data_IF_501726292527
#
_entry.id   IF_501726292527
#
_cell.length_a   1.000
_cell.length_b   1.000
_cell.length_c   1.000
_cell.angle_alpha   90.00
_cell.angle_beta   90.00
_cell.angle_gamma   90.00
#
_symmetry.space_group_name_H-M   'P 1'
#
loop_
_entity.id
_entity.type
_entity.pdbx_description
1 polymer ?
#
# COMPACT_ATOMS: atom_id res chain seq x y z
N UNK A 1 -1.11 -20.85 1.29
CA UNK A 1 0.51 -20.97 0.85
C UNK A 1 0.43 -21.15 -0.57
N UNK A 2 2.00 -21.12 -1.18
CA UNK A 2 1.97 -21.46 -2.15
C UNK A 2 3.39 -22.48 -2.12
N UNK A 3 3.74 -23.61 -2.34
CA UNK A 3 4.58 -24.59 -2.43
C UNK A 3 6.38 -23.51 -3.20
N UNK A 4 7.15 -23.10 -2.55
CA UNK A 4 8.43 -22.50 -3.76
C UNK A 4 8.90 -23.29 -4.45
N UNK A 5 9.16 -24.63 -4.23
CA UNK A 5 9.68 -25.40 -5.44
C UNK A 5 8.88 -25.66 -6.45
N UNK A 6 7.34 -26.04 -6.54
CA UNK A 6 6.25 -26.62 -7.21
C UNK A 6 5.30 -25.63 -7.25
N UNK A 7 5.10 -24.61 -6.95
CA UNK A 7 3.97 -23.40 -7.26
C UNK A 7 2.78 -24.46 -6.58
N UNK A 8 2.37 -25.19 -6.12
CA UNK A 8 1.04 -25.83 -5.57
C UNK A 8 0.49 -25.50 -4.71
N UNK A 9 -0.86 -24.91 -4.41
CA UNK A 9 -1.38 -24.00 -3.71
C UNK A 9 -1.49 -25.52 -2.12
N UNK A 10 -1.31 -24.51 -0.83
CA UNK A 10 -1.18 -25.32 0.29
C UNK A 10 -2.18 -24.86 1.06
N UNK A 11 -3.39 -25.87 1.76
CA UNK A 11 -4.19 -25.11 2.77
C UNK A 11 -3.22 -25.15 4.25
N UNK A 12 -3.09 -23.57 4.53
CA UNK A 12 -2.27 -23.86 5.86
C UNK A 12 -2.01 -24.38 6.92
N UNK A 13 -2.56 -25.44 6.96
CA UNK A 13 -2.40 -26.54 7.93
C UNK A 13 -1.56 -28.04 7.61
N UNK A 14 -0.83 -27.95 6.54
CA UNK A 14 0.02 -29.08 6.28
C UNK A 14 1.60 -28.70 6.19
N UNK A 15 2.46 -29.66 6.71
CA UNK A 15 3.90 -29.63 7.01
C UNK A 15 4.58 -29.53 5.52
N UNK A 16 4.63 -30.34 4.94
CA UNK A 16 5.00 -31.04 3.81
C UNK A 16 4.01 -30.14 2.27
N UNK A 17 4.65 -30.13 1.55
CA UNK A 17 3.74 -30.11 0.17
C UNK A 17 3.47 -31.41 -0.40
N UNK A 18 1.93 -31.97 -0.77
CA UNK A 18 1.51 -32.70 -1.10
C UNK A 18 1.52 -33.30 -2.25
N UNK A 19 2.66 -32.59 -3.19
CA UNK A 19 3.07 -32.47 -4.64
C UNK A 19 4.66 -32.98 -5.02
N UNK A 20 5.28 -32.24 -4.08
CA UNK A 20 6.89 -32.23 -3.97
C UNK A 20 7.56 -33.02 -2.68
N UNK A 21 6.21 -32.96 -1.75
CA UNK A 21 7.23 -33.16 -0.59
C UNK A 21 8.09 -32.62 0.33
N UNK A 22 8.34 -31.44 -0.27
CA UNK A 22 9.29 -30.31 0.55
C UNK A 22 8.53 -29.59 1.40
N UNK A 23 9.02 -29.60 2.51
CA UNK A 23 9.00 -29.20 3.92
C UNK A 23 7.72 -26.97 3.69
N UNK A 24 7.28 -27.23 3.94
CA UNK A 24 6.17 -26.16 3.76
C UNK A 24 6.97 -24.86 4.92
N UNK A 25 7.29 -23.69 4.95
CA UNK A 25 8.09 -23.12 6.07
C UNK A 25 6.86 -22.13 6.29
N UNK A 26 5.57 -22.90 7.64
CA UNK A 26 5.22 -21.63 7.99
C UNK A 26 5.64 -20.41 8.70
N UNK A 27 5.32 -19.83 7.28
CA UNK A 27 5.70 -18.36 7.92
C UNK A 27 4.19 -17.81 8.21
N UNK A 28 4.40 -17.04 9.91
CA UNK A 28 3.54 -16.98 10.61
C UNK A 28 3.24 -15.71 9.80
N UNK A 29 2.36 -15.29 9.16
CA UNK A 29 1.59 -14.09 8.51
C UNK A 29 1.13 -13.58 9.64
N UNK A 30 1.62 -13.00 10.28
CA UNK A 30 1.23 -12.09 11.43
C UNK A 30 0.70 -11.15 10.31
N UNK A 31 -0.68 -10.35 10.35
CA UNK A 31 -0.97 -9.67 9.40
C UNK A 31 -0.72 -8.43 10.04
N UNK A 32 -0.37 -7.30 9.05
CA UNK A 32 0.42 -6.13 9.40
C UNK A 32 0.02 -5.21 10.11
N UNK A 33 0.08 -4.87 11.19
CA UNK A 33 -0.88 -4.17 11.44
C UNK A 33 -0.92 -2.89 11.07
N UNK A 34 -2.46 -2.72 10.58
CA UNK A 34 -2.79 -1.08 10.15
C UNK A 34 -2.49 -0.16 11.14
N UNK A 35 -1.91 0.70 10.98
CA UNK A 35 -1.85 2.32 11.71
C UNK A 35 -2.53 2.86 10.82
N UNK A 36 -2.76 3.46 9.83
CA UNK A 36 -4.50 3.98 9.29
C UNK A 36 -4.40 3.87 7.92
N UNK A 37 -5.58 4.36 7.57
CA UNK A 37 -6.38 3.99 6.32
C UNK A 37 -6.82 5.74 5.62
N UNK A 38 -6.47 5.96 4.72
CA UNK A 38 -6.99 7.00 4.04
C UNK A 38 -7.39 7.04 2.82
N UNK A 39 -8.61 7.73 2.55
CA UNK A 39 -9.00 7.35 0.94
C UNK A 39 -9.60 9.00 0.36
N UNK A 40 -8.99 9.23 -0.87
CA UNK A 40 -9.60 10.48 -1.55
C UNK A 40 -10.93 10.38 -1.37
N UNK A 41 -11.55 11.85 -1.53
CA UNK A 41 -12.60 12.28 -0.90
C UNK A 41 -13.87 12.85 -2.20
N UNK A 42 -14.90 12.47 -1.96
CA UNK A 42 -15.89 13.02 -3.31
C UNK A 42 -15.99 14.28 -3.39
N UNK A 43 -15.81 14.82 -1.55
CA UNK A 43 -16.06 16.36 -1.45
C UNK A 43 -15.42 16.99 -2.18
N UNK A 44 -13.71 16.83 -2.76
CA UNK A 44 -12.91 17.48 -2.54
C UNK A 44 -12.85 16.88 -4.37
N UNK A 45 -13.51 16.55 -4.83
CA UNK A 45 -12.61 16.22 -6.27
C UNK A 45 -12.45 14.40 -6.70
N UNK A 46 -12.79 14.06 -5.70
CA UNK A 46 -12.33 12.93 -5.35
C UNK A 46 -12.91 11.53 -6.45
N UNK A 47 -12.43 10.60 -6.78
CA UNK A 47 -13.61 9.52 -8.07
C UNK A 47 -14.49 8.74 -6.82
N UNK A 48 -15.68 8.78 -7.31
CA UNK A 48 -17.09 8.13 -6.44
C UNK A 48 -16.65 6.52 -7.27
N UNK A 49 -16.61 6.15 -7.80
CA UNK A 49 -16.33 4.47 -8.09
C UNK A 49 -14.71 4.23 -7.51
N UNK A 50 -13.99 4.90 -7.88
CA UNK A 50 -12.16 4.32 -7.82
C UNK A 50 -11.44 5.47 -6.67
N UNK A 51 -12.25 5.84 -5.70
CA UNK A 51 -11.17 6.80 -4.82
C UNK A 51 -9.45 6.01 -4.19
N UNK A 52 -8.95 6.91 -4.78
CA UNK A 52 -7.49 6.77 -4.18
C UNK A 52 -7.58 6.01 -2.40
N UNK A 53 -6.69 4.85 -2.21
CA UNK A 53 -6.85 5.07 -1.27
C UNK A 53 -4.76 4.67 -0.62
N UNK A 54 -4.65 4.94 0.61
CA UNK A 54 -3.74 4.99 1.43
C UNK A 54 -3.80 4.16 2.55
N UNK A 55 -3.10 3.05 2.79
CA UNK A 55 -3.06 2.53 3.74
C UNK A 55 -1.59 2.36 4.45
N UNK A 56 -1.38 2.87 5.81
CA UNK A 56 0.09 2.56 6.29
C UNK A 56 -0.25 1.77 7.27
N UNK A 57 0.87 1.53 7.16
CA UNK A 57 1.17 -0.13 8.24
C UNK A 57 2.29 0.22 8.51
N UNK A 58 3.32 -1.26 9.23
CA UNK A 58 4.19 -0.79 10.50
C UNK A 58 5.30 -0.85 8.61
N UNK A 59 5.30 -1.47 7.99
CA UNK A 59 6.43 -1.59 6.84
C UNK A 59 6.62 -0.87 6.42
N UNK A 60 5.36 0.02 5.85
CA UNK A 60 5.42 0.65 4.77
C UNK A 60 3.87 1.38 4.07
N UNK A 61 4.16 1.86 3.05
CA UNK A 61 2.24 2.25 2.57
C UNK A 61 2.06 1.60 1.25
N UNK A 62 1.16 1.16 1.27
CA UNK A 62 0.06 0.72 0.43
C UNK A 62 -0.60 1.65 -0.69
N UNK A 63 -0.61 1.91 -1.70
CA UNK A 63 -1.35 2.48 -2.53
C UNK A 63 -2.80 1.67 -3.57
N UNK A 64 -4.07 1.78 -3.45
CA UNK A 64 -4.81 1.02 -4.11
C UNK A 64 -5.35 2.25 -5.05
N UNK A 65 -5.44 2.01 -6.12
CA UNK A 65 -6.10 2.41 -7.06
C UNK A 65 -7.21 1.31 -7.81
N UNK A 66 -8.23 1.77 -8.61
CA UNK A 66 -8.58 1.06 -9.83
C UNK A 66 -7.46 1.18 -10.88
N UNK A 67 -7.73 0.13 -11.03
CA UNK A 67 -7.09 -0.51 -12.96
C UNK A 67 -7.53 0.35 -13.78
N UNK A 68 -6.75 1.22 -14.55
CA UNK A 68 -7.22 1.63 -15.49
C UNK A 68 -8.41 1.12 -17.10
N UNK A 69 -7.06 -0.48 -17.13
CA UNK A 69 -7.90 -1.03 -18.40
C UNK A 69 -8.89 -2.39 -17.49
N UNK A 70 -8.71 -2.86 -16.36
CA UNK A 70 -9.79 -4.34 -16.16
C UNK A 70 -10.57 -3.61 -14.70
N UNK A 71 -11.61 -4.32 -14.72
CA UNK A 71 -12.64 -4.70 -13.59
C UNK A 71 -11.79 -4.91 -12.10
N UNK A 72 -10.58 -4.37 -11.71
CA UNK A 72 -9.67 -4.98 -10.72
C UNK A 72 -9.13 -3.83 -9.80
N UNK A 73 -8.57 -3.56 -9.17
CA UNK A 73 -7.68 -2.90 -8.20
C UNK A 73 -6.22 -3.13 -8.13
N UNK A 74 -5.28 -1.99 -8.70
CA UNK A 74 -4.42 -2.13 -8.62
C UNK A 74 -3.29 -1.42 -7.26
N UNK A 75 -2.44 -2.62 -6.70
CA UNK A 75 -2.17 -2.09 -5.53
C UNK A 75 -0.70 -2.00 -5.87
N UNK A 76 0.10 -1.46 -5.19
CA UNK A 76 1.58 -1.09 -5.31
C UNK A 76 1.85 -0.83 -3.49
N UNK A 77 3.20 -1.40 -3.10
CA UNK A 77 3.51 -1.10 -1.77
C UNK A 77 5.17 -0.73 -2.00
N UNK A 78 4.96 0.32 -1.02
CA UNK A 78 5.91 1.07 -0.36
C UNK A 78 6.81 1.22 0.86
N UNK A 79 7.98 0.00 0.57
CA UNK A 79 8.46 0.12 1.93
C UNK A 79 8.79 1.45 2.67
N UNK A 80 8.67 1.87 4.00
CA UNK A 80 9.04 3.16 4.33
C UNK A 80 10.87 3.27 4.06
N UNK A 81 11.91 2.51 3.82
CA UNK A 81 13.12 2.31 3.74
C UNK A 81 13.42 2.80 2.03
N UNK A 82 12.68 2.53 1.53
CA UNK A 82 12.78 3.13 -0.22
C UNK A 82 12.46 3.99 -0.04
N UNK A 83 11.14 4.98 0.68
CA UNK A 83 10.67 6.42 0.60
C UNK A 83 12.16 7.47 0.31
N UNK A 84 12.37 8.04 -0.49
CA UNK A 84 13.41 8.65 -0.24
C UNK A 84 12.46 10.18 0.34
N UNK A 85 11.27 10.96 -0.12
CA UNK A 85 10.51 12.07 0.60
C UNK A 85 9.12 11.67 0.13
N UNK A 86 8.13 12.58 1.01
CA UNK A 86 6.81 12.34 0.88
C UNK A 86 6.58 14.35 0.79
N UNK A 87 5.53 14.64 -0.61
CA UNK A 87 5.63 16.30 -0.51
C UNK A 87 3.44 16.17 -0.32
N UNK A 88 3.20 17.07 0.02
CA UNK A 88 2.31 17.73 -0.91
C UNK A 88 1.88 18.65 -1.64
N UNK A 89 1.46 18.23 -2.55
CA UNK A 89 0.72 19.20 -3.83
C UNK A 89 -0.60 19.44 -3.33
N UNK A 90 -0.48 21.48 -2.88
CA UNK A 90 -2.16 21.70 -2.59
C UNK A 90 -2.36 22.49 -3.82
N UNK A 91 -4.11 21.75 -4.02
CA UNK A 91 -4.88 23.03 -4.94
C UNK A 91 -5.75 23.85 -3.86
N UNK A 92 -6.58 24.47 -4.38
CA UNK A 92 -7.08 25.12 -3.91
C UNK A 92 -8.32 24.52 -3.00
N UNK A 93 -9.12 23.20 -2.50
CA UNK A 93 -10.07 22.65 -2.23
C UNK A 93 -9.41 21.46 -1.62
N UNK A 94 -8.32 20.84 -2.48
CA UNK A 94 -7.76 19.11 -2.29
C UNK A 94 -6.47 19.29 -2.47
N UNK A 95 -6.18 18.04 -2.09
CA UNK A 95 -4.01 17.85 -1.88
C UNK A 95 -3.83 16.43 -2.82
N UNK A 96 -2.68 16.68 -3.46
CA UNK A 96 -2.05 15.37 -4.10
C UNK A 96 -1.30 15.07 -2.73
N UNK A 97 -0.99 13.79 -2.42
CA UNK A 97 0.24 13.35 -2.04
C UNK A 97 1.37 12.29 -2.96
N UNK A 98 2.40 13.07 -2.86
CA UNK A 98 3.73 12.74 -3.87
C UNK A 98 4.07 11.63 -2.84
N UNK A 99 4.75 10.92 -3.30
CA UNK A 99 5.50 9.79 -2.11
C UNK A 99 6.72 8.97 -3.43
N UNK A 100 8.13 9.84 -3.24
CA UNK A 100 8.67 9.47 -4.12
C UNK A 100 9.78 8.36 -3.69
N UNK A 101 10.22 7.32 -4.10
CA UNK A 101 11.18 6.49 -3.96
C UNK A 101 12.68 6.63 -4.42
N UNK A 102 13.55 6.14 -3.75
CA UNK A 102 15.00 6.19 -4.02
C UNK A 102 14.67 5.38 -5.41
N UNK A 103 14.24 4.72 -5.80
CA UNK A 103 14.45 4.61 -7.57
C UNK A 103 13.68 5.43 -8.39
N UNK A 104 13.28 4.64 -9.65
CA UNK A 104 12.12 5.55 -10.83
C UNK A 104 10.73 5.39 -10.11
N UNK A 105 10.62 4.84 -9.06
CA UNK A 105 8.87 4.95 -9.03
C UNK A 105 8.65 5.74 -7.84
N UNK A 106 7.47 6.21 -8.31
CA UNK A 106 6.83 7.56 -7.03
C UNK A 106 4.81 7.20 -7.61
N UNK A 107 4.66 7.11 -6.29
CA UNK A 107 3.16 7.63 -5.88
C UNK A 107 2.49 9.02 -5.94
N UNK A 108 1.92 8.37 -6.60
CA UNK A 108 0.83 9.98 -6.68
C UNK A 108 -0.45 9.50 -6.70
N UNK A 109 -1.25 10.09 -4.95
CA UNK A 109 -2.21 9.68 -4.40
C UNK A 109 -3.11 10.87 -4.84
N UNK A 110 -4.32 11.03 -5.49
CA UNK A 110 -4.62 12.51 -5.96
C UNK A 110 -6.56 12.90 -4.89
N UNK A 111 -6.46 13.66 -4.83
CA UNK A 111 -7.94 14.51 -4.42
C UNK A 111 -8.39 13.98 -2.97
N UNK A 112 -7.61 14.48 -2.40
CA UNK A 112 -7.50 13.79 -0.64
C UNK A 112 -7.84 15.16 -0.04
N UNK A 113 -8.30 15.48 1.08
CA UNK A 113 -8.63 16.38 2.06
C UNK A 113 -7.05 16.46 2.79
N UNK A 114 -7.31 18.33 2.59
CA UNK A 114 -5.77 18.78 2.81
C UNK A 114 -5.37 18.73 4.65
N UNK A 115 -5.84 18.15 5.40
CA UNK A 115 -6.32 17.17 6.67
C UNK A 115 -5.61 16.12 6.53
N UNK A 116 -6.43 15.21 5.63
CA UNK A 116 -6.11 14.16 5.86
C UNK A 116 -4.01 13.66 4.96
N UNK A 117 -3.95 14.37 4.21
CA UNK A 117 -2.87 14.74 3.54
C UNK A 117 -1.46 15.25 4.51
N UNK A 118 -2.43 16.31 5.49
CA UNK A 118 -1.33 16.61 6.50
C UNK A 118 -0.71 15.49 7.62
N UNK A 119 -1.99 14.58 7.69
CA UNK A 119 -1.69 13.34 8.58
C UNK A 119 -0.87 12.36 7.84
N UNK A 120 -1.18 12.31 6.56
CA UNK A 120 -0.60 11.02 5.80
C UNK A 120 0.81 11.37 5.84
N UNK A 121 1.59 12.74 5.54
CA UNK A 121 2.96 13.51 5.57
C UNK A 121 3.74 12.83 7.13
N UNK A 122 2.68 13.48 7.89
CA UNK A 122 3.53 13.46 9.47
C UNK A 122 3.27 11.75 9.69
N UNK A 123 2.94 10.60 9.62
CA UNK A 123 2.85 9.66 9.38
C UNK A 123 4.21 9.40 9.22
N UNK A 124 4.33 9.31 7.90
CA UNK A 124 5.67 8.59 6.69
C UNK A 124 6.84 9.60 7.14
N UNK A 125 6.66 10.61 7.86
CA UNK A 125 8.10 11.47 7.72
C UNK A 125 8.31 11.13 9.18
N UNK A 126 7.51 10.86 10.10
CA UNK A 126 7.85 10.15 11.72
C UNK A 126 8.88 8.76 11.22
N UNK A 127 8.21 7.76 10.21
CA UNK A 127 9.04 6.79 10.11
C UNK A 127 10.14 6.86 9.49
N UNK A 128 10.55 7.93 9.24
CA UNK A 128 11.72 7.85 8.17
C UNK A 128 12.97 8.43 8.85
N UNK A 129 12.49 9.01 9.98
CA UNK A 129 13.31 9.51 10.74
C UNK A 129 13.90 8.42 11.98
N UNK A 130 13.90 7.20 11.78
CA UNK A 130 14.21 5.77 12.78
C UNK A 130 15.36 5.78 12.57
#
# INVERSE_FOLDING_TARGET
>A
MYCNNCGNKSNGKINFCPQCGQKLIHQNYSSPKINAVFSSSLLVGGNILTPDKLILDDSGVVYERRNKYLIGVDRSFLSYDNISYVKIDRRLVSSNIIISSRGTDSIIAKDFFISDAKKIEAIIKSKLQR
#
